data_IF_849069344775
#
_entry.id   IF_849069344775
#
_cell.length_a   1.000
_cell.length_b   1.000
_cell.length_c   1.000
_cell.angle_alpha   90.00
_cell.angle_beta   90.00
_cell.angle_gamma   90.00
#
_symmetry.space_group_name_H-M   'P 1'
#
loop_
_entity.id
_entity.type
_entity.pdbx_description
1 polymer ?
#
# COMPACT_ATOMS: atom_id res chain seq x y z
N UNK A 1 -53.63 -12.53 60.06
CA UNK A 1 -53.15 -11.03 58.82
C UNK A 1 -52.70 -12.29 57.55
N UNK A 2 -53.04 -11.37 56.17
CA UNK A 2 -52.20 -11.94 54.66
C UNK A 2 -51.93 -10.90 54.13
N UNK A 3 -50.93 -10.83 54.26
CA UNK A 3 -49.76 -9.93 53.38
C UNK A 3 -49.24 -11.03 52.20
N UNK A 4 -50.04 -10.37 51.05
CA UNK A 4 -49.44 -10.72 49.80
C UNK A 4 -48.31 -9.81 49.48
N UNK A 5 -47.30 -10.24 49.03
CA UNK A 5 -45.94 -9.23 48.68
C UNK A 5 -46.09 -8.91 47.42
N UNK A 6 -46.89 -7.92 47.01
CA UNK A 6 -47.08 -7.86 45.36
C UNK A 6 -46.22 -6.65 44.82
N UNK A 7 -44.70 -6.76 45.03
CA UNK A 7 -43.73 -6.13 44.31
C UNK A 7 -42.09 -6.68 44.35
N UNK A 8 -42.07 -7.80 44.40
CA UNK A 8 -41.05 -8.77 44.34
C UNK A 8 -40.22 -9.05 42.77
N UNK A 9 -41.38 -8.67 41.93
CA UNK A 9 -41.31 -8.77 40.52
C UNK A 9 -40.53 -8.06 39.51
N UNK A 10 -40.96 -6.27 40.16
CA UNK A 10 -40.35 -5.17 39.72
C UNK A 10 -39.03 -5.02 39.92
N UNK A 11 -38.36 -5.34 41.33
CA UNK A 11 -37.09 -5.25 41.69
C UNK A 11 -36.01 -6.05 40.85
N UNK A 12 -36.65 -7.35 40.22
CA UNK A 12 -35.67 -8.00 39.52
C UNK A 12 -35.19 -7.37 38.19
N UNK A 13 -36.25 -6.93 37.79
CA UNK A 13 -36.03 -6.29 36.29
C UNK A 13 -35.25 -5.09 36.09
N UNK A 14 -34.88 -4.20 37.27
CA UNK A 14 -34.18 -3.19 37.44
C UNK A 14 -32.28 -3.71 37.38
N UNK A 15 -31.92 -4.73 38.41
CA UNK A 15 -31.26 -5.19 38.49
C UNK A 15 -30.65 -5.63 36.70
N UNK A 16 -31.27 -6.42 36.25
CA UNK A 16 -31.17 -7.03 34.92
C UNK A 16 -30.89 -6.25 33.67
N UNK A 17 -31.64 -4.98 33.95
CA UNK A 17 -31.32 -3.91 32.85
C UNK A 17 -29.89 -3.20 33.64
N UNK A 18 -29.70 -2.81 34.77
CA UNK A 18 -27.94 -2.53 34.78
C UNK A 18 -26.98 -3.08 34.13
N UNK A 19 -26.85 -4.80 33.93
CA UNK A 19 -26.04 -5.14 33.96
C UNK A 19 -26.19 -5.75 32.05
N UNK A 20 -27.29 -5.18 31.40
CA UNK A 20 -27.33 -4.89 29.89
C UNK A 20 -26.37 -3.54 29.59
N UNK A 21 -26.41 -2.99 30.12
CA UNK A 21 -25.61 -1.37 30.23
C UNK A 21 -24.44 -1.65 30.53
N UNK A 22 -23.28 -2.72 30.64
CA UNK A 22 -22.66 -2.81 31.15
C UNK A 22 -22.06 -3.39 29.96
N UNK A 23 -22.42 -3.97 29.17
CA UNK A 23 -21.76 -5.32 27.87
C UNK A 23 -22.20 -4.57 26.91
N UNK A 24 -22.18 -3.17 26.80
CA UNK A 24 -22.06 -2.39 25.17
C UNK A 24 -20.76 -1.47 26.11
N UNK A 25 -19.83 -1.43 27.30
CA UNK A 25 -18.37 -0.68 27.09
C UNK A 25 -17.27 -1.18 26.90
N UNK A 26 -17.62 -2.88 26.45
CA UNK A 26 -16.65 -3.09 25.93
C UNK A 26 -16.92 -3.20 23.96
N UNK A 27 -16.21 -1.75 23.99
CA UNK A 27 -15.68 -1.53 22.32
C UNK A 27 -14.72 -1.66 22.70
N UNK A 28 -14.52 -2.89 22.10
CA UNK A 28 -12.82 -3.44 21.34
C UNK A 28 -12.20 -2.31 20.82
N UNK A 29 -11.29 -1.81 21.43
CA UNK A 29 -10.07 -1.03 20.91
C UNK A 29 -9.49 -1.27 19.29
N UNK A 30 -10.63 -0.83 18.54
CA UNK A 30 -9.72 -1.31 16.47
C UNK A 30 -8.72 -1.05 17.28
N UNK A 31 -7.62 -2.16 16.83
CA UNK A 31 -6.38 -1.56 16.38
C UNK A 31 -5.87 -0.69 14.87
N UNK A 32 -6.02 0.47 14.74
CA UNK A 32 -5.68 0.18 13.53
C UNK A 32 -4.86 -0.60 12.35
N UNK A 33 -5.72 -0.83 11.12
CA UNK A 33 -5.09 -1.63 10.50
C UNK A 33 -3.82 -0.77 9.60
N UNK A 34 -2.53 -1.68 9.52
CA UNK A 34 -1.13 -0.58 8.51
C UNK A 34 -1.94 -0.92 7.45
N UNK A 35 -2.02 0.69 6.83
CA UNK A 35 -2.62 0.83 5.10
C UNK A 35 -1.53 1.87 4.24
N UNK A 36 -1.71 0.46 2.87
CA UNK A 36 -0.35 1.48 2.43
C UNK A 36 -0.99 2.34 1.21
N UNK A 37 -1.17 3.46 1.15
CA UNK A 37 -1.62 4.15 0.28
C UNK A 37 -0.47 4.59 -0.89
N UNK A 38 -0.68 4.37 -2.02
CA UNK A 38 0.20 5.19 -2.95
C UNK A 38 -0.06 6.73 -3.19
N UNK A 39 0.51 7.63 -3.74
CA UNK A 39 -0.22 8.86 -3.91
C UNK A 39 -0.55 8.72 -5.65
N UNK A 40 -1.86 9.35 -5.70
CA UNK A 40 -2.12 9.33 -7.07
C UNK A 40 -1.01 10.21 -7.71
N UNK A 41 -0.65 11.42 -7.19
CA UNK A 41 0.52 12.01 -8.07
C UNK A 41 1.64 11.29 -8.47
N UNK A 42 1.73 10.54 -7.76
CA UNK A 42 3.07 9.54 -8.24
C UNK A 42 2.63 8.01 -8.84
N UNK A 43 1.52 8.02 -9.21
CA UNK A 43 1.37 7.13 -10.41
C UNK A 43 0.99 8.18 -11.73
N UNK A 44 0.60 9.37 -11.78
CA UNK A 44 0.50 9.51 -12.36
C UNK A 44 1.64 10.37 -13.38
N UNK A 45 2.55 10.79 -12.53
CA UNK A 45 4.19 10.78 -13.01
C UNK A 45 4.61 9.26 -13.78
N UNK A 46 4.57 8.17 -12.91
CA UNK A 46 4.95 6.96 -13.81
C UNK A 46 4.56 6.82 -14.57
N UNK A 47 3.11 6.64 -14.74
CA UNK A 47 2.01 7.35 -16.53
C UNK A 47 3.12 7.60 -17.49
N UNK A 48 3.77 9.25 -17.24
CA UNK A 48 4.11 10.31 -18.08
C UNK A 48 5.57 9.41 -18.19
N UNK A 49 6.34 8.64 -17.45
CA UNK A 49 7.65 7.88 -17.35
C UNK A 49 7.64 6.65 -18.38
N UNK A 50 6.11 6.12 -18.03
CA UNK A 50 5.84 5.03 -19.27
C UNK A 50 5.50 5.02 -20.69
N UNK A 51 5.15 6.57 -20.65
CA UNK A 51 4.87 7.60 -22.38
C UNK A 51 6.33 7.57 -22.92
N UNK A 52 7.18 7.68 -22.55
CA UNK A 52 8.70 8.71 -22.74
C UNK A 52 9.12 7.03 -22.98
N UNK A 53 8.93 6.18 -22.28
CA UNK A 53 9.71 4.83 -22.42
C UNK A 53 9.15 3.65 -24.09
N UNK A 54 7.77 4.29 -24.49
CA UNK A 54 7.23 4.46 -25.62
C UNK A 54 7.82 4.94 -26.77
N UNK A 55 8.81 5.73 -26.72
CA UNK A 55 9.40 6.37 -27.70
C UNK A 55 10.01 6.00 -28.88
N UNK A 56 9.50 5.89 -29.93
CA UNK A 56 9.66 5.18 -31.00
C UNK A 56 11.65 5.22 -31.19
N UNK A 57 12.17 5.96 -31.23
CA UNK A 57 13.87 6.07 -31.11
C UNK A 57 14.20 5.29 -30.26
N UNK A 58 13.94 4.85 -28.73
CA UNK A 58 13.89 3.94 -28.36
C UNK A 58 14.03 3.14 -28.31
N UNK A 59 12.87 2.38 -29.01
CA UNK A 59 12.95 1.01 -29.71
C UNK A 59 13.95 0.54 -30.93
N UNK A 60 13.21 1.64 -32.05
CA UNK A 60 14.63 1.64 -32.97
C UNK A 60 16.08 1.24 -32.25
N UNK A 61 16.64 1.86 -30.85
CA UNK A 61 17.98 1.76 -30.94
C UNK A 61 18.24 0.40 -29.83
N UNK A 62 16.89 -0.53 -29.41
CA UNK A 62 16.76 -1.37 -28.56
C UNK A 62 16.85 -2.67 -29.73
N UNK A 63 16.22 -2.31 -30.95
CA UNK A 63 16.24 -3.55 -31.82
C UNK A 63 17.32 -3.68 -32.37
N UNK A 64 18.06 -2.32 -32.96
CA UNK A 64 20.09 -2.65 -33.40
C UNK A 64 20.54 -3.50 -32.50
N UNK A 65 20.62 -2.79 -30.81
CA UNK A 65 21.26 -3.59 -29.84
C UNK A 65 21.14 -5.12 -30.18
N UNK A 66 19.93 -5.21 -30.02
CA UNK A 66 19.53 -7.19 -30.18
C UNK A 66 20.28 -7.58 -31.30
N UNK A 67 20.11 -7.04 -32.44
CA UNK A 67 20.97 -7.61 -33.71
C UNK A 67 22.65 -7.79 -33.32
N UNK A 68 23.34 -6.57 -32.97
CA UNK A 68 24.70 -6.32 -32.64
C UNK A 68 25.16 -7.77 -31.51
N UNK A 69 24.17 -7.49 -30.61
CA UNK A 69 24.62 -8.44 -29.30
C UNK A 69 24.24 -9.94 -30.24
N UNK A 70 23.01 -10.47 -31.08
CA UNK A 70 22.64 -12.08 -32.05
C UNK A 70 24.30 -12.33 -32.90
N UNK A 71 24.88 -10.92 -33.38
CA UNK A 71 25.70 -11.28 -34.26
C UNK A 71 27.21 -11.50 -33.60
N UNK A 72 27.19 -11.20 -32.15
CA UNK A 72 28.52 -10.74 -31.07
C UNK A 72 29.45 -9.98 -31.24
N UNK A 73 28.79 -8.89 -32.17
CA UNK A 73 29.26 -7.64 -32.36
C UNK A 73 29.53 -5.99 -31.14
N UNK A 74 28.56 -6.98 -30.43
CA UNK A 74 28.37 -5.68 -29.13
C UNK A 74 29.71 -6.35 -28.05
N UNK A 75 30.13 -4.88 -28.12
CA UNK A 75 31.41 -4.63 -26.75
C UNK A 75 31.53 -3.48 -26.49
N UNK A 76 30.78 -3.80 -25.09
CA UNK A 76 31.19 -2.13 -24.15
C UNK A 76 32.31 -1.74 -23.95
N UNK A 77 33.22 -0.77 -23.91
CA UNK A 77 34.49 -0.47 -23.09
C UNK A 77 34.13 -0.81 -21.59
N UNK A 78 35.13 -1.12 -20.88
CA UNK A 78 34.57 -0.95 -19.80
C UNK A 78 34.86 0.07 -18.94
N UNK A 79 35.61 1.72 -19.46
CA UNK A 79 35.59 2.67 -18.74
C UNK A 79 34.12 3.63 -19.35
N UNK A 80 33.73 3.48 -20.29
CA UNK A 80 32.24 3.65 -20.71
C UNK A 80 31.08 2.99 -19.45
N UNK A 81 31.17 1.98 -19.24
CA UNK A 81 30.55 1.28 -18.13
C UNK A 81 30.37 2.34 -16.78
N UNK A 82 31.86 2.11 -16.60
CA UNK A 82 32.74 3.59 -15.12
C UNK A 82 31.93 4.94 -15.37
N UNK A 83 32.19 5.36 -16.13
CA UNK A 83 30.94 6.94 -16.64
C UNK A 83 30.08 6.61 -16.34
N UNK A 84 28.98 6.02 -16.94
CA UNK A 84 27.76 5.75 -16.52
C UNK A 84 27.13 5.20 -15.11
N UNK A 85 27.91 4.35 -14.31
CA UNK A 85 27.76 3.90 -12.96
C UNK A 85 28.03 5.65 -12.47
N UNK A 86 29.47 6.50 -12.39
CA UNK A 86 29.25 7.32 -11.91
C UNK A 86 28.19 8.67 -12.18
N UNK A 87 28.01 8.82 -13.08
CA UNK A 87 26.64 9.58 -13.71
C UNK A 87 25.85 9.26 -13.18
N UNK A 88 24.94 8.06 -12.79
CA UNK A 88 23.39 7.59 -12.59
C UNK A 88 24.16 8.39 -11.06
N UNK A 89 24.86 7.72 -10.19
CA UNK A 89 24.70 7.72 -8.60
C UNK A 89 25.44 9.30 -7.72
N UNK A 90 26.28 9.86 -8.94
CA UNK A 90 26.90 11.43 -8.61
C UNK A 90 26.38 12.52 -8.54
N UNK A 91 24.68 12.11 -9.55
CA UNK A 91 23.62 12.96 -9.99
C UNK A 91 22.29 12.93 -8.74
N UNK A 92 22.68 12.38 -7.61
CA UNK A 92 22.08 12.93 -6.14
C UNK A 92 22.12 14.06 -5.83
#
# INVERSE_FOLDING_TARGET
MRINETNRTGMIQAYNKANKVQQNSQLKHKWGKDEVSISTEGMELLKLGEEQEMDSARLAKISELKSKVENGTYQVPSDQIAEKFIAFWKKS
#
